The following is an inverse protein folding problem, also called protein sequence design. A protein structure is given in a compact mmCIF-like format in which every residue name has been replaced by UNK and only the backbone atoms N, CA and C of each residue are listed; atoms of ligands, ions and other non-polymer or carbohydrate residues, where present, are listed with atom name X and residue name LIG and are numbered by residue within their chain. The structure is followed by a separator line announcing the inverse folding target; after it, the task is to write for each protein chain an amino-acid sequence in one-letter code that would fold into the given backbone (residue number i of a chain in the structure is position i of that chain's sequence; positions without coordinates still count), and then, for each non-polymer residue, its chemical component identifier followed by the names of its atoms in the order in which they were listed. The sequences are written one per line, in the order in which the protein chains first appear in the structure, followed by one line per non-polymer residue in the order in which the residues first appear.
data_IF_262708721895
#
_entry.id   IF_262708721895
#
_cell.length_a   1.000
_cell.length_b   1.000
_cell.length_c   1.000
_cell.angle_alpha   90.00
_cell.angle_beta   90.00
_cell.angle_gamma   90.00
#
_symmetry.space_group_name_H-M   'P 1'
#
loop_
_entity.id
_entity.type
_entity.pdbx_description
1 polymer ?
#
# COMPACT_ATOMS: atom_id res chain seq x y z
N UNK A 1 2.27 -24.77 18.43
CA UNK A 1 1.50 -25.43 18.00
C UNK A 1 1.49 -26.22 16.91
N UNK A 2 0.98 -25.11 15.79
CA UNK A 2 1.55 -25.65 14.26
C UNK A 2 2.67 -26.08 13.82
N UNK A 3 3.73 -25.90 15.04
CA UNK A 3 4.92 -26.28 14.62
C UNK A 3 5.40 -27.33 14.82
N UNK A 4 4.60 -27.91 16.10
CA UNK A 4 4.62 -28.98 16.96
C UNK A 4 3.90 -30.27 16.08
N UNK A 5 2.91 -29.83 15.71
CA UNK A 5 2.21 -30.67 14.20
C UNK A 5 3.27 -30.84 13.10
N UNK A 6 3.58 -29.63 12.68
CA UNK A 6 4.17 -30.20 11.19
C UNK A 6 5.12 -30.92 11.34
N UNK A 7 6.07 -30.34 12.66
CA UNK A 7 7.29 -31.31 13.14
C UNK A 7 6.77 -32.78 13.01
N UNK A 8 5.51 -33.76 13.92
CA UNK A 8 5.46 -34.81 13.66
C UNK A 8 5.13 -35.27 12.47
N UNK A 9 3.94 -34.73 11.61
CA UNK A 9 4.10 -34.99 10.45
C UNK A 9 4.78 -34.93 9.19
N UNK A 10 5.82 -34.23 9.83
CA UNK A 10 6.69 -33.78 8.62
C UNK A 10 7.64 -34.70 7.93
N UNK A 11 8.23 -35.97 8.58
CA UNK A 11 8.54 -36.92 8.08
C UNK A 11 8.04 -38.36 7.95
N UNK A 12 7.41 -38.74 8.48
CA UNK A 12 6.70 -40.08 8.24
C UNK A 12 4.80 -39.23 8.50
N UNK A 13 4.08 -40.55 8.29
CA UNK A 13 2.51 -39.90 8.61
C UNK A 13 2.09 -40.69 9.38
N UNK A 14 3.21 -42.02 9.97
CA UNK A 14 2.29 -42.84 11.08
C UNK A 14 2.63 -41.66 12.66
N UNK A 15 1.06 -41.54 13.02
CA UNK A 15 0.96 -40.40 14.02
C UNK A 15 1.04 -41.80 15.27
N UNK A 16 2.73 -41.76 15.68
CA UNK A 16 3.23 -42.26 17.11
C UNK A 16 2.84 -40.96 18.36
N UNK A 17 1.90 -41.40 19.03
CA UNK A 17 1.57 -41.20 20.28
C UNK A 17 2.52 -40.39 21.04
N UNK A 18 3.59 -39.65 21.20
CA UNK A 18 4.58 -39.29 21.89
C UNK A 18 3.84 -38.51 23.17
N UNK A 19 4.22 -38.75 24.47
CA UNK A 19 3.50 -38.63 25.55
C UNK A 19 4.01 -36.76 26.07
N UNK A 20 5.01 -36.52 25.23
CA UNK A 20 5.50 -34.76 24.89
C UNK A 20 4.40 -34.17 24.34
N UNK A 21 3.81 -34.72 23.02
CA UNK A 21 2.92 -34.25 22.25
C UNK A 21 1.40 -33.96 22.67
N UNK A 22 1.10 -35.28 23.48
CA UNK A 22 -0.10 -34.84 24.13
C UNK A 22 -0.24 -34.86 25.49
N UNK A 23 1.14 -34.05 26.14
CA UNK A 23 0.93 -33.10 27.37
C UNK A 23 0.59 -31.68 26.57
N UNK A 24 0.92 -31.13 25.33
CA UNK A 24 0.75 -30.19 24.58
C UNK A 24 -0.47 -29.99 24.19
N UNK A 25 -0.88 -30.85 23.16
CA UNK A 25 -2.73 -31.02 23.00
C UNK A 25 -3.09 -31.12 24.10
N UNK A 26 -3.19 -31.36 25.14
CA UNK A 26 -4.08 -31.31 26.83
C UNK A 26 -4.18 -29.82 26.84
N UNK A 27 -2.46 -28.96 26.55
CA UNK A 27 -2.74 -27.55 27.27
C UNK A 27 -2.93 -26.39 25.88
N UNK A 28 -3.39 -27.02 24.95
CA UNK A 28 -3.86 -26.63 24.09
C UNK A 28 -5.29 -26.41 23.87
N UNK A 29 -5.77 -27.88 24.80
CA UNK A 29 -7.43 -27.45 24.30
C UNK A 29 -7.91 -27.15 25.78
N UNK A 30 -7.35 -27.14 26.96
CA UNK A 30 -7.66 -25.80 27.69
C UNK A 30 -7.33 -24.30 27.43
N UNK A 31 -6.15 -23.91 27.48
CA UNK A 31 -6.35 -22.59 26.25
C UNK A 31 -7.55 -22.00 25.42
N UNK A 32 -7.92 -22.90 24.32
CA UNK A 32 -9.35 -22.70 23.60
C UNK A 32 -10.11 -22.88 24.37
N UNK A 33 -10.62 -23.99 24.98
CA UNK A 33 -11.90 -23.41 25.65
C UNK A 33 -12.07 -22.42 27.20
N UNK A 34 -10.61 -21.74 27.69
CA UNK A 34 -10.72 -20.48 28.53
C UNK A 34 -10.85 -19.54 27.39
N UNK A 35 -10.27 -19.36 25.99
CA UNK A 35 -10.20 -18.17 25.06
C UNK A 35 -11.74 -18.11 24.99
N UNK A 36 -12.51 -19.31 24.30
CA UNK A 36 -14.00 -19.08 23.83
C UNK A 36 -14.80 -18.76 25.09
N UNK A 37 -14.38 -19.33 26.21
CA UNK A 37 -15.73 -19.05 27.31
C UNK A 37 -15.35 -17.44 28.12
N UNK A 38 -14.36 -17.38 27.69
CA UNK A 38 -13.96 -15.95 28.26
C UNK A 38 -14.72 -14.72 26.91
N UNK A 39 -14.39 -15.09 25.79
CA UNK A 39 -14.87 -14.34 24.85
C UNK A 39 -16.47 -14.37 24.80
N UNK A 40 -17.02 -15.88 24.65
CA UNK A 40 -18.75 -15.89 25.21
C UNK A 40 -19.26 -15.13 26.70
N UNK A 41 -18.39 -15.26 27.62
CA UNK A 41 -19.00 -13.73 28.53
C UNK A 41 -18.66 -12.63 28.17
N UNK A 42 -17.74 -12.53 27.74
CA UNK A 42 -17.65 -11.15 26.64
C UNK A 42 -18.63 -10.42 25.97
N UNK A 43 -19.06 -11.12 25.38
CA UNK A 43 -19.83 -11.02 24.39
C UNK A 43 -21.62 -10.58 24.84
N UNK A 44 -21.56 -9.17 24.60
CA UNK A 44 -23.11 -8.93 24.75
C UNK A 44 -23.70 -9.47 24.20
N UNK A 45 -23.85 -10.40 23.05
CA UNK A 45 -25.36 -11.07 22.74
C UNK A 45 -24.39 -12.22 22.33
N UNK A 46 -24.91 -13.25 23.39
CA UNK A 46 -24.39 -14.64 23.30
C UNK A 46 -24.60 -15.40 21.56
N UNK A 47 -25.98 -15.36 21.27
CA UNK A 47 -25.82 -16.30 20.44
C UNK A 47 -25.19 -15.57 19.12
N UNK A 48 -25.46 -14.54 18.80
CA UNK A 48 -24.97 -13.69 17.54
C UNK A 48 -23.28 -14.14 17.76
N UNK A 49 -22.79 -14.23 18.75
CA UNK A 49 -21.00 -14.83 18.62
C UNK A 49 -21.24 -16.03 18.46
N UNK A 50 -22.01 -16.77 18.94
CA UNK A 50 -21.92 -18.29 18.35
C UNK A 50 -22.02 -18.98 17.27
N UNK A 51 -22.61 -17.70 16.39
CA UNK A 51 -23.03 -18.17 14.89
C UNK A 51 -22.31 -17.30 13.78
N UNK A 52 -21.15 -16.90 14.61
CA UNK A 52 -20.00 -15.36 13.92
C UNK A 52 -19.12 -16.63 13.42
N UNK A 53 -18.51 -16.48 12.36
CA UNK A 53 -17.86 -17.53 11.41
C UNK A 53 -16.51 -18.00 11.81
N UNK A 54 -15.82 -17.00 12.39
CA UNK A 54 -14.33 -17.43 13.68
C UNK A 54 -14.80 -17.68 14.58
N UNK A 55 -16.15 -18.19 15.00
CA UNK A 55 -16.48 -18.80 16.29
C UNK A 55 -16.62 -20.16 16.03
N UNK A 56 -17.43 -20.37 14.66
CA UNK A 56 -17.59 -21.75 14.20
C UNK A 56 -16.29 -22.68 13.98
N UNK A 57 -15.23 -21.84 13.62
CA UNK A 57 -14.16 -22.30 13.72
C UNK A 57 -13.28 -22.63 14.88
N UNK A 58 -13.06 -21.32 15.85
CA UNK A 58 -13.28 -22.00 17.36
C UNK A 58 -13.69 -23.50 17.98
N UNK A 59 -14.80 -23.42 17.32
CA UNK A 59 -15.84 -24.74 17.83
C UNK A 59 -15.42 -26.28 17.06
N UNK A 60 -14.90 -26.05 16.03
CA UNK A 60 -14.61 -27.17 14.86
C UNK A 60 -13.10 -27.53 15.03
N UNK A 61 -12.21 -26.45 15.69
CA UNK A 61 -10.99 -27.01 16.56
C UNK A 61 -11.23 -27.81 17.47
N UNK A 62 -12.15 -27.00 18.59
CA UNK A 62 -12.03 -27.15 19.71
C UNK A 62 -12.51 -29.21 19.94
N UNK A 63 -13.78 -30.09 18.83
CA UNK A 63 -14.01 -31.41 19.07
C UNK A 63 -13.32 -32.06 19.14
N UNK A 64 -12.36 -32.11 17.79
CA UNK A 64 -11.29 -33.14 17.79
C UNK A 64 -10.13 -33.29 19.03
N UNK A 65 -9.60 -32.07 19.45
CA UNK A 65 -8.99 -32.56 20.51
C UNK A 65 -10.03 -32.89 21.88
N UNK A 66 -11.05 -32.02 22.08
CA UNK A 66 -11.82 -32.94 23.02
C UNK A 66 -12.42 -34.69 22.85
N UNK A 67 -12.00 -34.40 21.67
CA UNK A 67 -12.44 -36.29 21.31
C UNK A 67 -11.32 -37.06 21.70
N UNK A 68 -10.07 -36.71 21.40
CA UNK A 68 -8.85 -37.27 21.82
C UNK A 68 -8.32 -37.18 22.83
N UNK A 69 -8.79 -36.25 23.77
CA UNK A 69 -8.53 -36.06 25.33
C UNK A 69 -9.71 -37.46 25.91
N UNK A 70 -10.96 -37.26 25.60
CA UNK A 70 -11.66 -38.21 26.27
C UNK A 70 -11.93 -39.03 26.05
N UNK A 71 -11.64 -40.12 24.68
CA UNK A 71 -11.91 -40.90 24.08
C UNK A 71 -10.72 -42.34 24.93
N UNK A 72 -10.76 -42.95 26.07
CA UNK A 72 -10.19 -43.88 26.69
C UNK A 72 -9.46 -45.23 25.22
N UNK A 73 -8.22 -45.66 25.55
CA UNK A 73 -7.79 -46.81 24.44
C UNK A 73 -9.00 -47.74 24.64
N UNK A 74 -9.14 -47.94 23.03
CA UNK A 74 -9.81 -49.32 22.70
C UNK A 74 -9.10 -49.25 21.18
N UNK A 75 -9.10 -50.43 20.45
CA UNK A 75 -7.74 -50.73 19.74
C UNK A 75 -9.14 -51.50 18.28
N UNK A 76 -10.04 -50.31 18.13
CA UNK A 76 -10.82 -50.60 16.87
C UNK A 76 -10.11 -50.17 15.61
N UNK A 77 -9.48 -51.09 14.64
CA UNK A 77 -8.98 -50.37 13.55
C UNK A 77 -9.65 -49.71 12.36
N UNK A 78 -11.24 -49.69 12.36
CA UNK A 78 -11.61 -49.08 11.33
C UNK A 78 -12.24 -47.25 12.00
N UNK A 79 -11.72 -46.82 13.27
CA UNK A 79 -12.08 -45.69 14.07
C UNK A 79 -10.89 -45.07 14.01
N UNK A 80 -9.58 -45.47 13.56
CA UNK A 80 -8.47 -44.98 13.08
C UNK A 80 -8.07 -43.89 12.15
N UNK A 81 -9.39 -44.29 11.19
CA UNK A 81 -9.06 -43.64 9.52
C UNK A 81 -10.07 -42.48 9.93
N UNK A 82 -11.59 -42.42 10.13
CA UNK A 82 -12.37 -40.97 10.68
C UNK A 82 -11.95 -40.34 11.42
N UNK A 83 -10.84 -40.99 12.77
CA UNK A 83 -10.58 -40.12 13.68
C UNK A 83 -9.29 -39.62 13.28
N UNK A 84 -8.43 -39.85 12.53
CA UNK A 84 -7.40 -39.14 12.25
C UNK A 84 -7.55 -37.77 11.32
N UNK A 85 -8.95 -38.07 9.65
CA UNK A 85 -9.40 -37.39 9.31
C UNK A 85 -10.14 -36.22 10.31
N UNK A 86 -10.46 -36.41 11.11
CA UNK A 86 -11.03 -35.35 12.57
C UNK A 86 -9.69 -34.78 13.26
N UNK A 87 -8.73 -35.92 13.33
CA UNK A 87 -7.52 -34.77 14.07
C UNK A 87 -6.84 -33.87 12.76
N UNK A 88 -7.14 -33.65 11.77
CA UNK A 88 -7.00 -32.71 10.95
C UNK A 88 -7.35 -31.33 10.85
N UNK A 89 -9.12 -31.65 11.13
CA UNK A 89 -9.44 -30.09 11.65
C UNK A 89 -8.54 -29.37 12.47
N UNK A 90 -7.73 -29.85 13.32
CA UNK A 90 -6.37 -28.70 14.21
C UNK A 90 -5.65 -27.93 13.09
N UNK A 91 -5.63 -28.30 11.93
CA UNK A 91 -5.13 -27.57 10.89
C UNK A 91 -5.61 -26.09 10.72
N UNK A 92 -7.06 -26.04 10.55
CA UNK A 92 -8.04 -24.71 10.34
C UNK A 92 -7.75 -23.82 11.58
N UNK A 93 -6.24 -24.18 12.64
CA UNK A 93 -6.89 -22.90 13.72
C UNK A 93 -5.26 -21.82 12.66
N UNK A 94 -5.01 -22.58 11.46
CA UNK A 94 -4.07 -20.92 11.07
C UNK A 94 -5.00 -19.87 11.01
N UNK A 95 -6.28 -20.37 10.27
CA UNK A 95 -7.27 -19.53 10.14
C UNK A 95 -7.52 -18.58 11.53
N UNK A 96 -7.30 -18.77 12.54
CA UNK A 96 -6.98 -17.89 13.66
C UNK A 96 -5.78 -16.70 13.42
N UNK A 97 -5.25 -16.58 12.72
CA UNK A 97 -4.29 -15.38 12.85
C UNK A 97 -4.88 -14.56 12.05
N UNK A 98 -5.77 -14.68 11.22
CA UNK A 98 -7.07 -13.56 10.64
C UNK A 98 -7.47 -12.24 11.81
N UNK A 99 -7.30 -12.46 12.93
CA UNK A 99 -7.29 -12.08 14.23
C UNK A 99 -6.50 -10.73 14.39
N UNK A 100 -5.25 -11.37 13.67
CA UNK A 100 -3.84 -10.24 13.81
C UNK A 100 -4.36 -9.22 12.88
N UNK A 101 -5.36 -9.46 11.90
CA UNK A 101 -5.58 -8.09 11.00
C UNK A 101 -5.88 -7.39 11.30
N UNK A 102 -6.94 -7.18 12.91
CA UNK A 102 -7.43 -5.99 13.60
C UNK A 102 -6.61 -5.14 14.15
N UNK A 103 -5.31 -5.60 14.28
CA UNK A 103 -4.10 -4.37 14.82
C UNK A 103 -3.38 -3.76 13.97
N UNK A 104 -4.13 -3.99 12.61
CA UNK A 104 -3.36 -3.45 11.15
C UNK A 104 -4.46 -2.37 10.81
N UNK A 105 -3.75 -0.88 11.08
CA UNK A 105 -4.89 0.19 10.25
C UNK A 105 -4.75 0.58 9.64
N UNK A 106 -3.65 0.37 8.58
CA UNK A 106 -3.39 0.61 6.89
C UNK A 106 -4.77 -0.53 6.06
N UNK A 107 -5.41 -0.16 6.11
CA UNK A 107 -6.27 -0.63 4.69
C UNK A 107 -5.69 -2.09 3.66
N UNK A 108 -4.61 -0.87 3.20
CA UNK A 108 -3.61 -1.84 1.93
C UNK A 108 -2.64 -2.95 2.73
N UNK A 109 -2.29 -2.51 3.67
CA UNK A 109 -1.16 -3.52 4.17
C UNK A 109 -2.27 -4.83 5.05
N UNK A 110 -3.68 -4.17 5.06
CA UNK A 110 -4.39 -5.53 6.07
C UNK A 110 -4.96 -6.49 5.00
N UNK A 111 -5.17 -5.94 3.69
CA UNK A 111 -6.09 -6.82 2.61
C UNK A 111 -4.47 -7.49 2.21
N UNK A 112 -3.16 -6.64 1.63
CA UNK A 112 -2.21 -7.78 1.24
C UNK A 112 -2.05 -8.62 2.17
N UNK A 113 -1.85 -8.44 3.86
CA UNK A 113 -1.45 -9.64 4.71
C UNK A 113 -2.99 -10.61 3.93
N UNK A 114 -3.97 -10.21 4.42
CA UNK A 114 -4.84 -11.15 4.27
C UNK A 114 -5.13 -12.19 3.19
N UNK A 115 -4.86 -11.78 2.19
CA UNK A 115 -4.14 -12.68 0.97
C UNK A 115 -3.40 -13.34 1.51
N UNK A 116 -2.10 -13.20 1.83
CA UNK A 116 -0.71 -14.04 2.01
C UNK A 116 -1.61 -15.19 3.01
N UNK A 117 -2.04 -14.68 3.87
CA UNK A 117 -2.62 -15.47 5.04
C UNK A 117 -3.89 -16.43 4.35
N UNK A 118 -4.34 -15.75 3.38
CA UNK A 118 -5.35 -16.90 2.50
C UNK A 118 -4.57 -17.78 2.09
N UNK A 119 -4.06 -17.70 1.15
CA UNK A 119 -3.08 -18.05 0.49
C UNK A 119 -2.24 -19.69 1.13
N UNK A 120 -1.49 -18.88 2.30
CA UNK A 120 -0.43 -19.82 3.40
C UNK A 120 -1.58 -20.85 4.16
N UNK A 121 -2.59 -20.41 4.31
CA UNK A 121 -3.76 -21.00 5.27
C UNK A 121 -4.75 -22.61 4.26
N UNK A 122 -4.52 -21.88 2.86
CA UNK A 122 -5.30 -23.02 2.18
C UNK A 122 -4.15 -23.90 1.57
N UNK A 123 -3.00 -23.71 1.55
CA UNK A 123 -1.78 -24.41 1.24
C UNK A 123 -1.82 -25.91 2.57
N UNK A 124 -1.79 -24.99 4.00
CA UNK A 124 -1.33 -25.85 4.70
C UNK A 124 -2.37 -26.90 4.93
N UNK A 125 -4.06 -26.46 4.93
CA UNK A 125 -5.11 -26.95 5.03
C UNK A 125 -5.23 -28.02 4.32
N UNK A 126 -4.89 -27.77 3.09
CA UNK A 126 -5.14 -28.47 1.32
C UNK A 126 -3.89 -29.44 1.52
N UNK A 127 -2.76 -28.94 1.78
CA UNK A 127 -1.74 -30.45 2.36
C UNK A 127 -1.82 -31.05 3.10
N UNK A 128 -2.26 -30.76 4.59
CA UNK A 128 -2.86 -31.83 5.39
C UNK A 128 -4.00 -32.92 5.65
N UNK A 129 -5.12 -32.48 4.07
CA UNK A 129 -6.07 -33.20 3.77
C UNK A 129 -5.75 -34.23 2.99
N UNK A 130 -5.00 -33.86 2.24
CA UNK A 130 -4.61 -34.96 1.02
C UNK A 130 -3.28 -35.81 1.47
N UNK A 131 -2.54 -35.33 2.55
CA UNK A 131 -1.62 -36.35 3.33
C UNK A 131 -2.63 -37.01 3.96
N UNK A 132 -3.51 -36.84 4.67
CA UNK A 132 -4.38 -37.97 5.29
C UNK A 132 -5.07 -38.98 4.60
N UNK A 133 -5.73 -38.40 3.89
CA UNK A 133 -6.51 -39.16 2.55
C UNK A 133 -5.84 -40.14 1.61
N UNK A 134 -4.97 -39.97 1.66
CA UNK A 134 -3.86 -40.90 1.20
C UNK A 134 -2.92 -41.98 1.56
N UNK A 135 -3.40 -41.82 3.11
CA UNK A 135 -2.31 -42.54 3.77
C UNK A 135 -2.80 -43.97 3.83
N UNK A 136 -1.27 -45.00 3.48
CA UNK A 136 -1.35 -46.36 3.52
C UNK A 136 -1.93 -46.93 4.81
N UNK A 137 -2.40 -47.89 5.24
CA UNK A 137 -1.78 -48.59 6.67
C UNK A 137 -0.67 -49.71 6.72
N UNK A 138 0.06 -49.31 7.48
CA UNK A 138 1.63 -50.47 7.15
C UNK A 138 1.06 -52.22 7.26
N UNK A 139 -0.52 -52.67 7.34
CA UNK A 139 -0.14 -53.44 7.63
C UNK A 139 -1.30 -54.34 6.48
N UNK A 140 -2.04 -53.03 5.98
CA UNK A 140 -2.57 -53.75 4.47
C UNK A 140 -2.62 -52.46 3.79
N UNK A 141 -1.80 -53.05 2.51
CA UNK A 141 -1.07 -52.23 1.26
C UNK A 141 -2.37 -51.62 0.65
N UNK A 142 -3.91 -51.46 0.98
CA UNK A 142 -4.65 -51.29 0.45
C UNK A 142 -5.92 -50.44 1.58
N UNK A 143 -6.26 -49.52 1.29
CA UNK A 143 -7.34 -48.68 1.86
C UNK A 143 -8.47 -49.17 2.53
N UNK A 144 -8.72 -49.10 4.07
CA UNK A 144 -10.54 -49.87 4.08
C UNK A 144 -11.07 -50.20 3.13
N UNK A 145 -11.02 -49.48 1.93
CA UNK A 145 -12.38 -49.79 0.73
C UNK A 145 -11.57 -50.36 -0.48
N UNK A 146 -10.23 -50.97 -0.30
CA UNK A 146 -10.13 -51.68 -1.66
C UNK A 146 -9.29 -50.94 -2.58
N UNK A 147 -8.58 -48.99 -2.04
CA UNK A 147 -8.89 -48.07 -3.31
C UNK A 147 -7.29 -48.03 -2.80
N UNK A 148 -6.35 -48.07 -4.30
CA UNK A 148 -5.08 -47.22 -4.62
C UNK A 148 -4.48 -46.06 -3.30
N UNK A 149 -3.25 -46.36 -2.49
CA UNK A 149 -2.98 -45.19 -1.62
C UNK A 149 -1.43 -44.55 -2.27
N UNK A 150 -0.95 -43.79 -0.86
CA UNK A 150 0.39 -43.62 -1.51
C UNK A 150 0.57 -42.51 -0.21
N UNK A 151 1.83 -43.11 0.49
CA UNK A 151 2.71 -42.26 1.65
C UNK A 151 2.80 -41.13 1.11
N UNK A 152 2.57 -40.07 1.13
CA UNK A 152 3.19 -38.77 0.69
C UNK A 152 3.51 -37.73 2.10
N UNK A 153 4.53 -37.55 1.71
CA UNK A 153 5.42 -36.91 3.26
C UNK A 153 4.37 -35.33 3.16
N UNK A 154 4.50 -34.63 3.91
CA UNK A 154 4.12 -33.38 4.41
C UNK A 154 4.84 -32.63 3.26
N UNK A 155 5.81 -32.10 3.04
CA UNK A 155 6.30 -31.37 2.28
C UNK A 155 6.05 -31.68 0.30
N UNK A 156 5.88 -32.92 0.07
CA UNK A 156 5.16 -33.39 -0.90
C UNK A 156 4.21 -33.37 -1.11
N UNK A 157 3.16 -33.28 -0.35
CA UNK A 157 1.77 -32.67 -0.31
C UNK A 157 2.06 -31.25 -0.27
N UNK A 158 2.37 -30.18 0.50
CA UNK A 158 2.69 -29.39 0.02
C UNK A 158 3.06 -28.84 -1.21
N UNK A 159 4.36 -29.41 -1.72
CA UNK A 159 4.97 -29.10 -3.26
C UNK A 159 3.44 -29.50 -3.96
N UNK A 160 3.07 -31.02 -4.00
CA UNK A 160 1.78 -30.76 -4.81
C UNK A 160 0.74 -29.56 -4.98
N UNK A 161 0.32 -29.21 -3.46
CA UNK A 161 -0.38 -28.23 -3.48
C UNK A 161 -0.09 -26.88 -4.23
N UNK A 162 0.95 -26.43 -3.95
CA UNK A 162 1.69 -25.28 -4.27
C UNK A 162 1.48 -25.45 -5.93
N UNK A 163 2.01 -26.47 -6.64
CA UNK A 163 2.47 -26.67 -8.31
C UNK A 163 0.60 -26.77 -8.45
N UNK A 164 -0.46 -27.36 -7.98
CA UNK A 164 -1.63 -27.24 -8.17
C UNK A 164 -2.58 -25.66 -8.43
N UNK A 165 -2.14 -25.23 -7.25
CA UNK A 165 -2.74 -23.72 -7.13
C UNK A 165 -1.82 -22.97 -8.28
N UNK A 166 -0.85 -22.90 -8.11
CA UNK A 166 0.21 -22.33 -9.27
C UNK A 166 -0.05 -22.62 -10.95
N UNK A 167 -0.74 -23.80 -11.35
CA UNK A 167 -1.58 -24.08 -12.22
C UNK A 167 -0.60 -24.72 -13.43
N UNK A 168 0.35 -25.17 -12.65
CA UNK A 168 1.80 -25.87 -13.04
C UNK A 168 1.39 -27.18 -13.43
N UNK A 169 1.05 -27.95 -12.46
CA UNK A 169 0.62 -29.45 -12.35
C UNK A 169 1.52 -30.72 -13.35
N UNK A 170 2.73 -30.66 -12.93
CA UNK A 170 3.87 -31.04 -13.41
C UNK A 170 3.53 -32.75 -13.27
N UNK A 171 2.60 -33.41 -12.61
CA UNK A 171 1.88 -34.78 -12.10
C UNK A 171 2.78 -35.73 -11.51
N UNK A 172 3.99 -35.72 -11.14
CA UNK A 172 5.24 -36.38 -10.33
C UNK A 172 4.13 -37.15 -8.84
N UNK A 173 3.13 -35.68 -8.06
CA UNK A 173 2.14 -36.78 -7.48
C UNK A 173 1.27 -36.42 -7.63
N UNK A 174 0.09 -36.72 -7.41
CA UNK A 174 -1.17 -36.93 -7.61
C UNK A 174 -1.63 -37.99 -6.87
N UNK A 175 -3.19 -37.73 -6.34
CA UNK A 175 -3.70 -38.17 -5.47
C UNK A 175 -4.27 -40.00 -6.31
N UNK A 176 -4.42 -40.45 -5.10
CA UNK A 176 -4.24 -42.09 -6.31
C UNK A 176 -6.20 -42.29 -5.91
N UNK A 177 -6.54 -42.11 -4.14
CA UNK A 177 -7.70 -42.24 -3.68
C UNK A 177 -9.09 -41.75 -4.51
N UNK A 178 -10.00 -42.34 -4.39
CA UNK A 178 -11.51 -41.57 -5.42
C UNK A 178 -11.75 -40.24 -4.43
N UNK A 179 -11.32 -40.52 -2.99
CA UNK A 179 -11.80 -38.94 -2.40
C UNK A 179 -10.88 -37.93 -2.53
N UNK A 180 -9.32 -38.25 -2.65
CA UNK A 180 -8.61 -37.17 -2.84
C UNK A 180 -8.46 -36.92 -4.24
N UNK A 181 -9.06 -37.52 -5.15
CA UNK A 181 -9.22 -36.76 -6.66
C UNK A 181 -10.70 -36.05 -6.34
N UNK A 182 -11.28 -36.31 -5.61
CA UNK A 182 -12.56 -35.27 -5.96
C UNK A 182 -12.12 -34.26 -5.07
N UNK A 183 -11.53 -34.21 -3.79
CA UNK A 183 -11.20 -33.57 -2.83
C UNK A 183 -10.30 -32.66 -3.53
N UNK A 184 -9.57 -32.99 -4.30
CA UNK A 184 -8.26 -32.03 -5.46
C UNK A 184 -8.93 -30.86 -6.37
N UNK A 185 -10.25 -31.93 -7.03
CA UNK A 185 -11.25 -30.88 -8.09
C UNK A 185 -11.91 -29.96 -7.05
N UNK A 186 -12.44 -30.22 -6.24
CA UNK A 186 -13.27 -29.00 -5.28
C UNK A 186 -11.73 -28.11 -5.08
N UNK A 187 -10.38 -28.43 -4.67
CA UNK A 187 -10.02 -27.45 -4.33
C UNK A 187 -9.53 -26.70 -5.73
N UNK A 188 -9.32 -27.26 -6.90
CA UNK A 188 -8.94 -26.21 -8.00
C UNK A 188 -10.01 -25.32 -8.06
N UNK A 189 -11.35 -25.51 -7.88
CA UNK A 189 -12.50 -24.78 -8.10
C UNK A 189 -12.84 -23.45 -7.01
N UNK A 190 -12.20 -24.57 -5.83
CA UNK A 190 -12.02 -23.03 -4.76
C UNK A 190 -11.45 -21.95 -5.00
N UNK A 191 -10.19 -22.31 -4.82
CA UNK A 191 -9.00 -21.84 -5.44
C UNK A 191 -9.14 -21.01 -6.46
N UNK A 192 -9.46 -21.22 -7.99
CA UNK A 192 -9.75 -20.73 -8.76
C UNK A 192 -10.49 -19.49 -8.77
N UNK A 193 -12.07 -19.78 -7.74
CA UNK A 193 -12.16 -18.82 -7.79
C UNK A 193 -11.91 -17.56 -6.34
N UNK A 194 -11.71 -18.19 -5.59
CA UNK A 194 -11.43 -17.28 -4.44
C UNK A 194 -10.00 -16.60 -4.50
N UNK A 195 -9.41 -16.92 -5.16
CA UNK A 195 -7.71 -16.24 -5.26
C UNK A 195 -7.75 -15.08 -6.50
N UNK A 196 -8.34 -14.90 -7.35
CA UNK A 196 -8.81 -14.06 -8.51
C UNK A 196 -9.38 -12.83 -7.51
N UNK A 197 -10.70 -13.28 -7.10
CA UNK A 197 -11.33 -12.24 -6.25
C UNK A 197 -10.53 -11.38 -5.56
N UNK A 198 -10.22 -11.75 -4.27
CA UNK A 198 -8.97 -11.17 -3.60
C UNK A 198 -8.10 -10.36 -4.18
N UNK A 199 -7.61 -10.76 -5.42
CA UNK A 199 -6.48 -10.25 -6.05
C UNK A 199 -7.03 -8.83 -6.70
N UNK A 200 -8.12 -9.38 -7.45
CA UNK A 200 -9.01 -8.08 -8.11
C UNK A 200 -9.27 -6.91 -7.18
N UNK A 201 -9.66 -7.39 -5.93
CA UNK A 201 -10.18 -6.35 -4.56
C UNK A 201 -8.98 -5.80 -3.89
N UNK A 202 -7.54 -6.36 -4.23
CA UNK A 202 -6.04 -5.64 -4.18
C UNK A 202 -5.73 -4.44 -5.37
N UNK A 203 -5.98 -5.22 -6.27
CA UNK A 203 -5.80 -4.25 -7.67
C UNK A 203 -6.57 -3.39 -7.77
N UNK A 204 -7.96 -3.16 -6.69
CA UNK A 204 -8.85 -2.11 -7.33
C UNK A 204 -8.74 -0.73 -6.19
N UNK A 205 -8.12 -1.19 -4.96
CA UNK A 205 -7.78 -0.65 -3.56
C UNK A 205 -6.36 0.08 -4.04
N UNK A 206 -5.01 -0.58 -5.03
CA UNK A 206 -4.10 -0.25 -5.32
C UNK A 206 -4.03 0.68 -6.64
N UNK A 207 -5.34 0.65 -7.61
CA UNK A 207 -5.95 1.36 -9.03
C UNK A 207 -6.16 3.22 -8.39
N UNK A 208 -7.01 3.34 -6.93
CA UNK A 208 -7.11 4.24 -6.54
C UNK A 208 -5.83 5.21 -6.19
N UNK A 209 -5.03 4.36 -6.19
CA UNK A 209 -4.03 5.55 -6.02
C UNK A 209 -3.24 6.05 -6.94
N UNK A 210 -3.15 7.60 -7.39
CA UNK A 210 -2.55 8.07 -8.19
C UNK A 210 -1.10 7.99 -8.29
N UNK A 211 -0.16 8.45 -9.60
CA UNK A 211 1.07 9.09 -9.43
C UNK A 211 1.32 10.37 -8.23
N UNK A 212 0.47 10.57 -8.07
CA UNK A 212 0.25 12.13 -7.16
C UNK A 212 0.23 11.94 -5.66
N UNK A 213 -0.14 10.37 -5.79
CA UNK A 213 -0.17 10.23 -4.19
C UNK A 213 0.93 9.95 -3.21
N UNK A 214 1.84 9.99 -3.87
CA UNK A 214 3.43 9.30 -3.25
C UNK A 214 3.68 10.31 -2.49
N UNK A 215 4.39 9.91 -1.44
CA UNK A 215 5.56 11.08 -0.40
C UNK A 215 6.70 11.30 -1.29
N UNK A 216 7.05 12.33 -0.88
CA UNK A 216 8.60 12.78 -1.16
C UNK A 216 9.28 12.95 -0.32
N UNK A 217 10.51 12.13 -0.92
CA UNK A 217 11.66 11.42 0.20
C UNK A 217 12.68 13.07 -0.09
N UNK A 218 13.16 13.84 1.50
CA UNK A 218 13.70 14.36 1.20
C UNK A 218 15.62 14.14 0.85
N UNK A 219 16.46 14.12 0.30
CA UNK A 219 17.68 14.10 -0.05
C UNK A 219 18.39 15.06 0.40
N UNK A 220 19.50 14.91 1.42
CA UNK A 220 20.06 15.94 1.77
C UNK A 220 21.30 16.73 0.32
N UNK A 221 21.19 16.29 -0.39
CA UNK A 221 22.09 16.70 -1.57
C UNK A 221 20.96 17.16 -2.47
N UNK A 222 20.10 17.32 -2.32
CA UNK A 222 19.69 18.12 -3.42
C UNK A 222 18.49 18.75 -2.65
N UNK A 223 18.72 20.38 -3.35
CA UNK A 223 17.53 21.51 -2.53
C UNK A 223 16.43 21.30 -3.49
N UNK A 224 15.33 21.71 -2.48
CA UNK A 224 14.00 20.87 -2.75
C UNK A 224 12.89 22.40 -2.46
N UNK A 225 12.37 23.00 -3.33
CA UNK A 225 11.39 24.20 -3.19
C UNK A 225 10.32 23.34 -3.45
N UNK A 226 8.74 24.07 -2.34
CA UNK A 226 7.72 23.51 -2.49
C UNK A 226 7.02 25.05 -3.01
N UNK A 227 6.22 24.65 -3.76
CA UNK A 227 5.60 25.42 -4.45
C UNK A 227 4.22 24.81 -4.21
N UNK A 228 2.86 25.88 -3.77
CA UNK A 228 2.01 26.27 -3.41
C UNK A 228 0.76 27.55 -3.83
N UNK A 229 -0.21 27.12 -3.84
CA UNK A 229 -1.21 28.02 -3.94
C UNK A 229 -1.77 27.79 -5.38
N UNK A 230 -2.69 28.47 -6.21
CA UNK A 230 -2.90 28.80 -7.56
C UNK A 230 -2.24 29.28 -8.22
N UNK A 231 -1.96 27.72 -9.24
CA UNK A 231 -0.84 28.10 -10.51
C UNK A 231 -1.30 27.64 -11.73
N UNK A 232 -1.29 28.79 -12.24
CA UNK A 232 -1.26 29.06 -14.15
C UNK A 232 -0.30 28.13 -14.67
N UNK A 233 -0.50 27.72 -15.80
CA UNK A 233 0.19 26.90 -16.84
C UNK A 233 1.39 27.85 -17.13
N UNK A 234 0.90 29.14 -17.65
CA UNK A 234 1.97 29.91 -17.98
C UNK A 234 3.47 30.36 -17.01
N UNK A 235 2.87 30.99 -15.86
CA UNK A 235 3.32 31.37 -14.79
C UNK A 235 4.02 30.07 -14.46
N UNK A 236 3.86 28.62 -14.03
CA UNK A 236 4.23 28.01 -13.87
C UNK A 236 5.73 27.28 -14.62
N UNK A 237 5.29 27.45 -16.25
CA UNK A 237 5.94 27.32 -17.01
C UNK A 237 7.37 27.99 -17.13
N UNK A 238 6.69 29.51 -17.03
CA UNK A 238 8.42 30.85 -17.21
C UNK A 238 8.57 30.28 -15.41
N UNK A 239 8.16 30.08 -13.96
CA UNK A 239 9.04 29.79 -12.84
C UNK A 239 10.33 28.43 -13.20
N UNK A 240 9.60 27.58 -13.72
CA UNK A 240 10.27 26.17 -14.34
C UNK A 240 11.34 26.43 -14.80
N UNK A 241 11.49 26.68 -16.07
CA UNK A 241 12.51 27.50 -17.05
C UNK A 241 13.45 28.50 -16.73
N UNK A 242 13.31 29.58 -15.23
CA UNK A 242 14.06 30.53 -14.86
C UNK A 242 14.94 29.71 -13.47
N UNK A 243 14.04 29.01 -12.74
CA UNK A 243 14.28 28.02 -11.51
C UNK A 243 15.35 26.92 -11.64
N UNK A 244 15.23 26.07 -12.94
CA UNK A 244 15.48 24.62 -13.78
C UNK A 244 16.30 24.65 -14.59
N UNK A 245 16.69 26.26 -14.62
CA UNK A 245 17.92 26.52 -15.83
C UNK A 245 19.27 25.83 -15.66
N UNK A 246 19.86 25.43 -16.87
CA UNK A 246 21.18 24.63 -16.60
C UNK A 246 22.18 25.56 -15.99
N UNK A 247 21.99 25.95 -14.83
CA UNK A 247 23.50 26.49 -14.70
C UNK A 247 24.77 25.42 -14.12
N UNK A 248 25.48 24.64 -14.60
CA UNK A 248 26.19 23.93 -14.44
C UNK A 248 25.74 22.91 -13.25
N UNK A 249 26.91 21.75 -12.92
CA UNK A 249 26.43 20.53 -12.05
C UNK A 249 25.22 21.10 -11.20
N UNK A 250 25.04 22.18 -10.37
CA UNK A 250 24.63 22.96 -9.18
C UNK A 250 22.86 23.17 -9.75
N UNK A 251 22.57 23.02 -11.05
CA UNK A 251 21.16 22.64 -12.21
C UNK A 251 21.08 21.05 -11.81
N UNK A 252 21.51 20.56 -11.77
CA UNK A 252 21.46 18.90 -11.75
C UNK A 252 20.49 18.55 -9.91
N UNK A 253 20.91 19.37 -9.32
CA UNK A 253 20.61 19.25 -7.79
C UNK A 253 19.68 19.80 -7.06
N UNK A 254 18.79 20.51 -8.15
CA UNK A 254 17.66 21.48 -7.34
C UNK A 254 15.79 20.39 -8.08
N UNK A 255 15.26 20.90 -7.39
CA UNK A 255 13.98 20.10 -7.21
C UNK A 255 12.86 21.13 -7.29
N UNK A 256 11.91 20.66 -7.73
CA UNK A 256 10.37 21.69 -7.48
C UNK A 256 9.43 20.65 -6.83
N UNK A 257 8.72 20.56 -5.43
CA UNK A 257 7.62 20.04 -5.09
C UNK A 257 6.28 20.78 -5.44
N UNK A 258 5.17 20.51 -6.52
CA UNK A 258 4.19 20.86 -6.32
C UNK A 258 3.22 20.39 -5.64
N UNK A 259 2.51 21.21 -4.67
CA UNK A 259 1.54 20.47 -3.89
C UNK A 259 0.45 21.87 -4.01
N UNK A 260 -0.93 20.83 -4.73
CA UNK A 260 -1.92 21.47 -4.65
C UNK A 260 -3.29 20.48 -5.01
N UNK A 261 -4.69 20.76 -4.64
CA UNK A 261 -5.41 20.19 -4.09
C UNK A 261 -5.85 19.63 -5.07
N UNK A 262 -5.74 20.22 -6.87
CA UNK A 262 -6.56 19.66 -7.87
C UNK A 262 -5.76 18.86 -8.53
N UNK A 263 -6.28 18.02 -9.29
CA UNK A 263 -5.27 17.11 -9.85
C UNK A 263 -5.21 18.16 -11.41
N UNK A 264 -3.61 17.54 -12.22
CA UNK A 264 -2.90 18.43 -12.88
C UNK A 264 -3.77 18.32 -13.86
N UNK A 265 -3.79 19.86 -14.64
CA UNK A 265 -4.44 19.76 -15.82
C UNK A 265 -3.66 19.22 -17.34
N UNK A 266 -4.35 18.82 -18.08
CA UNK A 266 -3.83 18.16 -19.38
C UNK A 266 -2.66 18.68 -19.90
N UNK A 267 -2.58 20.16 -20.02
CA UNK A 267 -1.40 21.21 -20.18
C UNK A 267 -0.15 21.11 -19.21
N UNK A 268 -0.81 21.09 -18.02
CA UNK A 268 0.36 20.97 -16.97
C UNK A 268 0.88 19.62 -17.16
N UNK A 269 -0.01 18.41 -17.71
CA UNK A 269 0.81 17.17 -17.36
C UNK A 269 1.58 16.87 -18.52
N UNK A 270 1.48 17.63 -19.73
CA UNK A 270 2.03 17.66 -20.94
C UNK A 270 3.87 18.25 -20.43
N UNK A 271 4.07 19.41 -19.43
CA UNK A 271 4.73 20.12 -18.84
C UNK A 271 5.33 19.15 -18.07
N UNK A 272 4.70 18.34 -17.34
CA UNK A 272 5.74 17.59 -16.19
C UNK A 272 6.05 15.98 -16.99
N UNK A 273 5.54 15.69 -18.02
CA UNK A 273 6.12 14.18 -18.93
C UNK A 273 7.58 14.71 -19.82
N UNK A 274 7.75 16.39 -19.76
CA UNK A 274 8.98 16.84 -20.83
C UNK A 274 10.08 16.63 -19.69
N UNK A 275 10.96 15.83 -20.99
CA UNK A 275 12.18 15.08 -20.72
C UNK A 275 12.96 16.03 -19.62
N UNK A 276 12.88 17.56 -19.55
CA UNK A 276 13.41 17.96 -18.56
C UNK A 276 13.28 18.14 -17.51
N UNK A 277 12.41 18.25 -16.95
CA UNK A 277 11.31 18.17 -15.87
C UNK A 277 10.69 16.98 -14.83
N UNK A 278 11.02 15.59 -16.31
CA UNK A 278 10.31 14.70 -15.47
C UNK A 278 10.97 14.47 -14.30
N UNK A 279 11.87 14.55 -13.88
CA UNK A 279 12.97 13.46 -12.88
C UNK A 279 13.02 15.17 -11.60
N UNK A 280 13.07 16.28 -11.99
CA UNK A 280 13.27 17.22 -11.45
C UNK A 280 11.93 18.19 -10.66
N UNK A 281 10.81 17.35 -11.29
CA UNK A 281 9.74 18.39 -10.69
C UNK A 281 8.66 17.33 -10.58
N UNK A 282 7.66 17.19 -9.42
CA UNK A 282 7.04 15.90 -8.36
C UNK A 282 5.94 16.92 -8.17
N UNK A 283 5.08 16.20 -9.29
CA UNK A 283 3.45 17.36 -8.34
C UNK A 283 2.69 16.11 -7.70
N UNK A 284 2.31 16.75 -6.74
CA UNK A 284 1.75 15.71 -5.39
C UNK A 284 0.22 16.42 -5.24
N UNK A 285 -0.73 15.58 -5.20
CA UNK A 285 -2.51 15.80 -5.20
C UNK A 285 -2.21 15.89 -3.61
N UNK A 286 -2.71 16.72 -2.62
CA UNK A 286 -3.11 17.20 -1.83
C UNK A 286 -2.88 18.99 -1.32
N UNK A 287 -3.46 19.01 0.10
CA UNK A 287 -3.98 20.49 0.10
C UNK A 287 -2.48 21.35 1.29
N UNK A 288 -1.61 21.79 0.98
CA UNK A 288 -0.87 22.61 1.64
C UNK A 288 -1.78 23.25 3.07
N UNK A 289 -2.93 23.42 3.46
CA UNK A 289 -3.40 23.89 4.86
C UNK A 289 -3.36 22.42 6.20
N UNK A 290 -3.50 21.21 5.33
CA UNK A 290 -3.48 19.68 5.72
C UNK A 290 -1.77 19.81 6.05
N UNK A 291 -1.25 19.42 7.52
CA UNK A 291 -0.02 19.18 7.86
C UNK A 291 0.25 17.84 7.49
N UNK A 292 -0.51 17.33 7.17
CA UNK A 292 -0.12 15.91 6.56
C UNK A 292 0.38 16.27 5.17
N UNK A 293 0.01 16.48 4.25
CA UNK A 293 0.05 16.90 2.88
C UNK A 293 1.34 17.41 2.62
N UNK A 294 1.67 18.59 3.66
CA UNK A 294 2.50 19.51 4.21
C UNK A 294 4.28 18.37 4.33
N UNK A 295 3.84 17.67 5.31
CA UNK A 295 4.69 16.70 5.66
C UNK A 295 5.41 15.89 4.65
N UNK A 296 4.04 15.52 3.48
CA UNK A 296 4.43 14.57 2.56
C UNK A 296 5.06 14.81 1.62
N UNK A 297 4.42 16.43 1.42
CA UNK A 297 5.83 17.29 0.48
C UNK A 297 6.74 18.05 0.73
N UNK A 298 7.67 17.16 2.08
CA UNK A 298 8.90 17.64 2.66
C UNK A 298 9.05 18.92 2.88
N UNK A 299 7.93 19.41 3.09
CA UNK A 299 7.88 21.07 3.53
C UNK A 299 8.63 21.24 4.76
N UNK A 300 8.68 20.65 5.88
CA UNK A 300 9.91 20.60 6.95
C UNK A 300 11.29 20.98 6.50
N UNK A 301 11.50 20.00 5.43
CA UNK A 301 13.09 20.68 4.92
C UNK A 301 13.12 21.42 3.67
N UNK A 302 12.31 22.02 3.08
CA UNK A 302 12.17 23.22 1.72
C UNK A 302 13.04 23.84 2.21
N UNK A 303 13.82 23.27 1.36
CA UNK A 303 14.46 25.36 1.27
C UNK A 303 14.68 26.31 1.41
N UNK A 304 12.93 26.55 0.45
CA UNK A 304 12.13 27.80 0.16
C UNK A 304 10.83 27.47 -0.20
N UNK A 305 9.99 28.08 0.04
CA UNK A 305 8.54 27.76 -0.48
C UNK A 305 7.76 28.86 -1.02
N UNK A 306 7.07 28.81 -2.10
CA UNK A 306 6.61 29.76 -2.86
C UNK A 306 4.91 29.37 -2.67
N UNK A 307 4.22 30.64 -2.55
CA UNK A 307 2.83 30.52 -3.01
C UNK A 307 2.09 31.62 -4.02
N UNK A 308 2.04 30.58 -4.84
CA UNK A 308 1.21 31.57 -5.92
C UNK A 308 0.30 32.04 -6.18
N UNK A 309 -0.68 32.68 -7.02
CA UNK A 309 -1.62 33.61 -6.96
C UNK A 309 -2.08 33.52 -8.67
N UNK A 310 -2.96 32.49 -9.08
CA UNK A 310 -3.81 32.76 -10.58
C UNK A 310 -4.92 34.24 -10.69
N UNK A 311 -3.38 34.88 -11.94
CA UNK A 311 -3.00 36.54 -12.25
C UNK A 311 -5.07 37.17 -13.25
N UNK A 312 -5.71 36.26 -13.07
CA UNK A 312 -6.80 36.44 -13.84
C UNK A 312 -8.24 35.94 -13.03
N UNK A 313 -8.29 35.85 -11.97
CA UNK A 313 -9.46 35.41 -11.47
C UNK A 313 -10.33 36.29 -11.08
N UNK A 314 -12.14 36.49 -11.45
CA UNK A 314 -13.18 37.25 -10.95
C UNK A 314 -12.93 37.23 -9.36
N UNK A 315 -12.94 36.39 -8.77
CA UNK A 315 -12.36 36.25 -7.07
C UNK A 315 -11.30 36.56 -6.78
N UNK A 316 -10.62 37.55 -6.86
CA UNK A 316 -9.04 38.08 -6.49
C UNK A 316 -9.30 37.88 -4.83
N UNK A 317 -10.20 38.82 -4.17
CA UNK A 317 -9.72 38.54 -2.99
C UNK A 317 -10.01 37.29 -1.99
N UNK A 318 -10.60 36.28 -2.42
CA UNK A 318 -10.98 34.85 -2.06
C UNK A 318 -9.86 34.24 -2.39
N UNK A 319 -8.96 34.42 -3.67
CA UNK A 319 -7.27 33.78 -4.04
C UNK A 319 -6.59 34.62 -3.03
N UNK A 320 -6.67 35.54 -2.64
CA UNK A 320 -5.67 36.47 -1.71
C UNK A 320 -5.95 35.79 -0.18
N UNK A 321 -6.94 36.00 0.27
CA UNK A 321 -7.50 35.40 1.13
C UNK A 321 -6.91 33.75 1.40
N UNK A 322 -7.35 33.00 0.64
CA UNK A 322 -6.19 31.71 0.63
C UNK A 322 -5.21 31.88 0.80
N UNK A 323 -4.50 32.39 -0.32
CA UNK A 323 -2.92 32.62 0.43
C UNK A 323 -2.35 32.77 1.13
N UNK A 324 -2.95 34.05 1.92
CA UNK A 324 -3.12 34.28 3.48
C UNK A 324 -2.48 32.78 4.62
N UNK A 325 -3.83 31.56 4.41
CA UNK A 325 -3.94 31.33 5.33
C UNK A 325 -3.41 29.80 4.59
N UNK A 326 -3.06 29.76 3.32
CA UNK A 326 -1.37 28.96 3.08
C UNK A 326 -0.35 29.56 3.66
N UNK A 327 -0.27 30.70 3.81
CA UNK A 327 0.91 31.54 3.97
C UNK A 327 1.26 30.93 5.90
N UNK A 328 0.09 30.81 6.64
CA UNK A 328 0.08 30.66 7.74
C UNK A 328 0.40 29.35 8.29
N UNK A 329 -0.07 28.21 7.62
CA UNK A 329 0.01 27.21 7.10
C UNK A 329 1.74 26.67 7.29
N UNK A 330 2.14 26.74 6.11
CA UNK A 330 3.29 26.63 5.52
C UNK A 330 3.96 27.42 6.60
N UNK A 331 4.10 28.48 6.61
CA UNK A 331 5.04 28.96 8.26
C UNK A 331 5.00 28.54 9.33
N UNK A 332 3.91 27.74 9.88
CA UNK A 332 3.59 26.58 11.05
C UNK A 332 4.43 25.67 11.19
N UNK A 333 4.55 24.72 9.53
CA UNK A 333 5.26 24.11 9.66
C UNK A 333 6.73 24.34 9.21
N UNK A 334 7.24 25.54 8.70
CA UNK A 334 8.66 25.12 8.59
C UNK A 334 8.83 27.29 8.83
N UNK A 335 9.54 27.21 10.20
CA UNK A 335 9.62 28.87 10.52
C UNK A 335 10.80 29.27 10.03
N UNK A 336 11.93 28.67 9.62
CA UNK A 336 13.31 29.39 8.92
C UNK A 336 13.31 29.51 7.50
N UNK A 337 12.65 28.60 6.74
CA UNK A 337 12.89 28.83 5.03
C UNK A 337 12.04 30.11 4.70
N UNK A 338 12.46 30.94 3.87
CA UNK A 338 12.35 32.08 3.13
C UNK A 338 10.94 31.40 2.53
N UNK A 339 9.38 32.11 2.76
CA UNK A 339 8.45 32.02 2.27
C UNK A 339 8.65 32.82 1.17
N UNK A 340 8.03 33.27 -0.25
CA UNK A 340 7.40 34.29 -0.83
C UNK A 340 6.49 33.88 -1.77
N UNK A 341 5.52 34.76 -1.40
CA UNK A 341 4.10 35.24 -1.64
C UNK A 341 4.18 36.13 -2.71
N UNK A 342 2.63 35.45 -3.58
CA UNK A 342 2.16 36.44 -4.47
C UNK A 342 0.78 37.01 -4.02
N UNK A 343 0.27 37.93 -4.28
CA UNK A 343 -0.87 38.47 -4.53
C UNK A 343 -1.50 39.63 -4.88
N UNK A 344 -2.67 39.14 -5.18
CA UNK A 344 -2.99 40.13 -6.14
C UNK A 344 -3.26 41.62 -6.20
N UNK A 345 -4.23 42.00 -4.99
CA UNK A 345 -4.27 43.35 -4.04
C UNK A 345 -3.15 44.04 -3.42
N UNK A 346 -3.28 44.96 -3.37
CA UNK A 346 -2.23 45.79 -2.82
C UNK A 346 -2.49 45.75 -1.31
N UNK A 347 -4.10 45.83 -0.88
CA UNK A 347 -4.97 45.78 0.59
C UNK A 347 -3.86 44.77 0.95
N UNK A 348 -3.72 43.59 0.81
CA UNK A 348 -3.68 42.33 1.03
C UNK A 348 -2.11 41.99 1.39
N UNK A 349 -1.54 42.56 1.37
CA UNK A 349 0.35 42.54 1.25
C UNK A 349 0.23 42.80 2.85
N UNK A 350 -0.06 43.70 3.23
CA UNK A 350 0.20 43.63 4.86
C UNK A 350 0.01 42.64 5.90
N UNK A 351 -1.34 42.38 5.34
CA UNK A 351 -2.14 40.95 5.81
C UNK A 351 -0.77 39.37 5.91
N UNK A 352 -0.69 39.37 4.52
CA UNK A 352 0.56 38.28 4.08
C UNK A 352 1.77 38.54 5.19
N UNK A 353 2.01 39.51 4.85
CA UNK A 353 3.37 40.27 5.63
C UNK A 353 3.39 39.54 6.93
N UNK A 354 2.46 39.57 7.86
CA UNK A 354 2.00 39.59 9.59
C UNK A 354 1.61 38.44 8.79
N UNK A 355 0.88 37.91 8.60
CA UNK A 355 0.97 36.11 8.43
C UNK A 355 2.26 35.44 8.24
N UNK A 356 3.82 36.29 8.17
CA UNK A 356 4.91 35.47 8.13
C UNK A 356 5.71 35.11 6.53
N UNK A 357 5.26 35.72 5.22
CA UNK A 357 5.86 35.83 4.46
C UNK A 357 7.24 36.34 4.15
N UNK A 358 7.98 36.29 3.97
CA UNK A 358 9.32 36.59 3.82
C UNK A 358 10.14 37.94 3.26
N UNK A 359 9.06 37.28 1.59
CA UNK A 359 8.71 38.53 0.44
C UNK A 359 7.61 38.43 -0.03
N UNK A 360 6.81 39.98 -0.12
CA UNK A 360 5.41 39.56 -0.76
C UNK A 360 5.84 40.15 -2.19
N UNK A 361 5.10 39.72 -3.12
CA UNK A 361 4.93 40.17 -4.58
C UNK A 361 3.87 40.48 -4.51
N UNK A 362 3.02 41.88 -5.10
CA UNK A 362 1.90 42.34 -5.13
C UNK A 362 1.68 42.64 -6.90
N UNK A 363 1.32 41.78 -7.21
CA UNK A 363 0.63 41.57 -8.80
C UNK A 363 0.29 42.72 -9.66
N UNK A 364 -1.13 43.85 -8.75
CA UNK A 364 -1.73 44.95 -9.05
C UNK A 364 -0.73 45.97 -9.14
N UNK A 365 0.15 46.32 -7.74
CA UNK A 365 0.98 47.12 -7.75
C UNK A 365 2.30 46.87 -8.52
N UNK A 366 3.03 45.57 -9.41
CA UNK A 366 4.00 45.75 -9.96
C UNK A 366 3.60 46.25 -11.35
N UNK A 367 2.37 45.48 -11.94
CA UNK A 367 1.67 46.20 -13.10
C UNK A 367 1.81 47.48 -13.00
N UNK A 368 0.87 48.22 -12.30
CA UNK A 368 0.61 49.79 -12.31
C UNK A 368 1.98 50.51 -12.87
N UNK A 369 3.27 49.73 -11.53
CA UNK A 369 4.21 50.44 -11.51
C UNK A 369 5.29 50.61 -13.20
N UNK A 370 4.67 49.37 -13.54
CA UNK A 370 6.01 48.95 -15.02
C UNK A 370 4.84 49.88 -16.29
N UNK A 371 3.45 50.10 -15.99
CA UNK A 371 2.60 50.81 -17.12
C UNK A 371 2.90 52.57 -16.50
N UNK A 372 3.00 52.91 -15.24
CA UNK A 372 3.18 54.42 -14.91
C UNK A 372 4.96 54.59 -15.54
N UNK A 373 5.77 54.11 -15.41
CA UNK A 373 7.24 54.23 -15.46
C UNK A 373 7.56 53.95 -17.11
N UNK A 374 6.43 53.41 -17.58
CA UNK A 374 7.13 52.98 -19.48
C UNK A 374 6.49 54.38 -20.26
N UNK A 375 5.36 55.05 -19.33
CA UNK A 375 4.83 56.40 -19.79
C UNK A 375 6.03 57.56 -20.13
N UNK A 376 7.38 57.59 -18.93
CA UNK A 376 8.89 58.07 -18.68
C UNK A 376 10.07 57.62 -19.41
N UNK A 377 9.85 56.57 -19.32
CA UNK A 377 10.93 55.70 -20.56
C UNK A 377 9.87 54.71 -21.26
N UNK A 378 10.59 54.92 -22.58
CA UNK A 378 9.94 53.91 -23.75
C UNK A 378 10.65 52.99 -23.72
N UNK A 379 10.36 51.67 -24.17
CA UNK A 379 11.27 50.45 -23.80
C UNK A 379 11.12 50.02 -22.38
N UNK A 380 10.87 50.58 -21.28
CA UNK A 380 11.60 50.03 -20.18
C UNK A 380 10.83 48.91 -19.57
N UNK A 381 9.35 48.46 -20.51
CA UNK A 381 8.84 46.92 -19.94
C UNK A 381 9.58 45.67 -20.92
N UNK A 382 9.78 46.27 -21.82
CA UNK A 382 10.90 45.04 -22.48
C UNK A 382 12.07 44.79 -21.72
N UNK A 383 13.09 45.84 -21.63
CA UNK A 383 14.25 46.08 -21.03
C UNK A 383 14.27 45.12 -19.34
N UNK A 384 12.86 45.88 -18.73
CA UNK A 384 12.72 45.03 -17.40
C UNK A 384 12.33 43.30 -17.91
N UNK A 385 11.88 42.93 -18.82
CA UNK A 385 11.48 41.77 -18.81
C UNK A 385 12.69 41.06 -19.41
N UNK A 386 13.60 41.67 -20.13
CA UNK A 386 14.50 40.59 -20.81
C UNK A 386 16.15 40.60 -19.28
N UNK A 387 15.91 41.26 -18.21
CA UNK A 387 16.48 41.29 -17.49
C UNK A 387 16.06 40.47 -16.15
N UNK A 388 14.92 40.13 -16.31
CA UNK A 388 14.13 38.86 -15.52
C UNK A 388 14.24 37.39 -15.89
N UNK A 389 14.39 37.65 -17.19
CA UNK A 389 14.36 36.12 -17.66
C UNK A 389 15.51 35.78 -18.14
N UNK A 390 16.00 34.44 -17.92
CA UNK A 390 16.97 33.84 -18.00
C UNK A 390 17.12 33.22 -19.28
N UNK A 391 18.10 33.56 -20.25
CA UNK A 391 18.41 32.94 -21.39
C UNK A 391 19.32 31.87 -22.03
N UNK A 392 19.37 30.94 -22.72
CA UNK A 392 20.90 30.47 -22.81
C UNK A 392 20.93 31.08 -24.45
N UNK A 393 22.22 31.73 -24.55
CA UNK A 393 23.06 32.03 -25.68
C UNK A 393 23.41 31.23 -26.55
N UNK A 394 23.76 29.92 -25.94
CA UNK A 394 24.09 28.81 -26.91
C UNK A 394 22.98 28.18 -28.03
N UNK A 395 21.85 28.35 -27.47
CA UNK A 395 20.65 27.45 -28.82
C UNK A 395 20.20 28.49 -30.15
N UNK A 396 20.92 29.57 -29.92
CA UNK A 396 20.62 30.75 -31.42
C UNK A 396 21.72 30.43 -32.50
N UNK A 397 22.79 30.19 -31.89
CA UNK A 397 24.20 29.33 -32.58
C UNK A 397 24.17 28.16 -33.44
N UNK A 398 23.03 27.48 -33.31
CA UNK A 398 22.52 25.81 -34.16
C UNK A 398 21.45 26.30 -34.73
N UNK A 399 20.27 27.25 -34.49
CA UNK A 399 19.55 27.84 -35.51
C UNK A 399 20.03 28.25 -36.77
N UNK A 400 20.87 29.17 -36.46
CA UNK A 400 21.55 29.63 -37.72
C UNK A 400 22.98 29.50 -38.60
N UNK A 401 23.21 27.91 -38.21
CA UNK A 401 24.07 27.33 -38.66
C UNK A 401 23.35 26.18 -39.39
N UNK A 402 21.75 25.94 -39.30
CA UNK A 402 21.37 24.98 -40.20
C UNK A 402 20.72 25.61 -41.39
N UNK A 403 20.61 27.12 -41.61
CA UNK A 403 20.49 27.59 -42.96
C UNK A 403 21.22 27.78 -43.99
N UNK A 404 22.90 27.68 -43.49
CA UNK A 404 23.98 27.17 -44.40
C UNK A 404 24.46 26.42 -44.38
N UNK A 405 24.04 24.99 -44.98
CA UNK A 405 24.75 24.56 -45.57
C UNK A 405 23.03 23.49 -46.42
#
# INVERSE_FOLDING_TARGET
MVYSIMHQNWHMSAYSRDASAHNIDILNLVAISLNFCVRMYAAGNRWAYCRHWISIVDFCCWIPLFVDAAAPFDETKQSKYVFRLFLMARTIRIVQLYRLLRLVKHAKVRQGISIGLTVVSIIICAAAMIQTVEYCDPTITTQVFGENCQNLSFSDSIYFICITIGTVGYGEYAPKSKIGKVSTICLIIFTGLLIPTQISALTEILSRETIFDKKYRPDKRIQHVLLCGDIDNGSLNFFLHNWLHSDGERGSRRKVIILSPTFPSSSLRRILIHREYEQRVQYLQGSAMDTNDLQRAGATSAACCFVMVRKHSDTEERSDTSTNLLTCSIRKNNRQAPLYVQVSKVDNVRHVNISGASAVVCVEQLKLSMFGKSLWIRGLNAFLGNLVQRFDITNESRSDNSVIN
#
